data_IF_929694762617
#
_entry.id   IF_929694762617
#
_cell.length_a   1.000
_cell.length_b   1.000
_cell.length_c   1.000
_cell.angle_alpha   90.00
_cell.angle_beta   90.00
_cell.angle_gamma   90.00
#
_symmetry.space_group_name_H-M   'P 1'
#
loop_
_entity.id
_entity.type
_entity.pdbx_description
1 polymer ?
#
# COMPACT_ATOMS: atom_id res chain seq x y z
N UNK A 1 33.51 -147.78 32.61
CA UNK A 1 34.07 -147.60 34.21
C UNK A 1 34.61 -145.79 33.15
N UNK A 2 34.19 -145.12 34.47
CA UNK A 2 34.61 -143.21 34.12
C UNK A 2 35.92 -143.39 34.35
N UNK A 3 36.53 -142.81 33.57
CA UNK A 3 38.00 -141.77 33.38
C UNK A 3 37.74 -140.58 32.97
N UNK A 4 37.95 -139.46 34.50
CA UNK A 4 38.11 -138.75 34.49
C UNK A 4 39.44 -138.01 34.02
N UNK A 5 39.72 -136.89 33.24
CA UNK A 5 40.59 -136.36 33.10
C UNK A 5 41.11 -134.78 33.68
N UNK A 6 41.18 -134.49 34.54
CA UNK A 6 42.40 -133.57 34.61
C UNK A 6 41.73 -132.08 34.73
N UNK A 7 39.94 -131.67 35.32
CA UNK A 7 39.81 -130.69 36.24
C UNK A 7 38.35 -130.77 36.94
N UNK A 8 38.11 -131.36 37.84
CA UNK A 8 36.97 -131.63 38.81
C UNK A 8 35.35 -131.00 38.00
N UNK A 9 35.01 -131.76 37.00
CA UNK A 9 33.53 -131.18 36.84
C UNK A 9 33.98 -132.43 35.24
N UNK A 10 32.75 -133.24 35.04
CA UNK A 10 32.07 -134.41 34.94
C UNK A 10 31.33 -133.99 33.46
N UNK A 11 31.56 -134.80 32.43
CA UNK A 11 31.33 -134.21 31.16
C UNK A 11 29.72 -133.61 31.13
N UNK A 12 28.51 -134.02 32.38
CA UNK A 12 27.70 -133.31 32.71
C UNK A 12 27.73 -132.39 32.91
N UNK A 13 28.39 -131.59 34.14
CA UNK A 13 28.63 -130.55 34.46
C UNK A 13 29.29 -129.63 33.57
N UNK A 14 30.10 -130.26 32.57
CA UNK A 14 30.82 -129.22 31.49
C UNK A 14 29.87 -128.81 30.37
N UNK A 15 29.11 -129.76 29.81
CA UNK A 15 27.71 -129.69 29.13
C UNK A 15 26.57 -128.66 29.63
N UNK A 16 26.57 -128.56 31.28
CA UNK A 16 25.85 -127.74 31.70
C UNK A 16 26.16 -126.23 31.50
N UNK A 17 27.70 -126.04 31.86
CA UNK A 17 28.68 -125.31 32.14
C UNK A 17 28.34 -124.07 30.70
N UNK A 18 28.40 -124.76 29.56
CA UNK A 18 28.36 -124.57 28.24
C UNK A 18 27.00 -124.18 27.55
N UNK A 19 25.90 -124.87 28.55
CA UNK A 19 25.00 -124.37 27.98
C UNK A 19 24.04 -123.24 28.53
N UNK A 20 24.41 -122.91 29.89
CA UNK A 20 24.49 -122.29 30.99
C UNK A 20 25.25 -120.94 30.08
N UNK A 21 26.26 -121.31 29.49
CA UNK A 21 27.33 -120.01 29.25
C UNK A 21 26.80 -119.08 27.87
N UNK A 22 26.06 -120.50 26.63
CA UNK A 22 25.82 -120.54 25.55
C UNK A 22 24.50 -119.01 25.77
N UNK A 23 23.45 -119.99 26.61
CA UNK A 23 22.11 -119.43 27.24
C UNK A 23 22.86 -117.68 27.75
N UNK A 24 23.46 -117.47 28.72
CA UNK A 24 23.93 -116.41 29.14
C UNK A 24 24.35 -115.31 27.84
N UNK A 25 25.11 -116.01 26.97
CA UNK A 25 25.83 -115.27 25.93
C UNK A 25 24.57 -114.63 24.72
N UNK A 26 23.64 -115.54 24.39
CA UNK A 26 22.36 -115.25 23.74
C UNK A 26 22.36 -114.12 24.36
N UNK A 27 21.64 -114.10 25.74
CA UNK A 27 20.95 -112.98 26.27
C UNK A 27 21.90 -111.35 26.64
N UNK A 28 23.43 -111.87 26.05
CA UNK A 28 23.78 -110.56 26.51
C UNK A 28 24.22 -109.66 25.06
N UNK A 29 24.50 -111.10 24.00
CA UNK A 29 25.12 -110.38 23.06
C UNK A 29 23.89 -109.86 22.09
N UNK A 30 24.23 -108.57 21.30
CA UNK A 30 23.53 -107.69 20.61
C UNK A 30 23.72 -108.59 19.05
N UNK A 31 22.36 -108.88 18.49
CA UNK A 31 22.45 -109.15 17.09
C UNK A 31 23.15 -108.47 15.81
N UNK A 32 23.18 -109.43 14.51
CA UNK A 32 23.86 -108.19 13.65
C UNK A 32 22.50 -107.49 13.31
N UNK A 33 21.09 -107.83 13.89
CA UNK A 33 20.26 -106.84 12.69
C UNK A 33 20.14 -105.98 14.19
N UNK A 34 20.23 -105.88 15.38
CA UNK A 34 20.13 -104.41 16.00
C UNK A 34 21.15 -103.73 15.71
N UNK A 35 22.02 -104.32 15.52
CA UNK A 35 23.97 -103.05 15.29
C UNK A 35 23.06 -102.68 14.37
N UNK A 36 22.80 -103.16 13.10
CA UNK A 36 22.63 -102.75 11.69
C UNK A 36 21.13 -101.58 11.73
N UNK A 37 20.14 -101.91 12.36
CA UNK A 37 18.88 -100.86 12.60
C UNK A 37 19.78 -99.99 13.53
N UNK A 38 20.60 -100.21 14.67
CA UNK A 38 21.07 -98.55 15.33
C UNK A 38 22.10 -98.76 14.60
N UNK A 39 22.80 -98.96 13.16
CA UNK A 39 23.55 -97.78 12.21
C UNK A 39 22.72 -96.77 11.33
N UNK A 40 21.75 -97.35 11.48
CA UNK A 40 20.59 -96.69 10.15
C UNK A 40 19.85 -95.71 10.94
N UNK A 41 19.59 -96.07 12.21
CA UNK A 41 19.04 -94.56 12.85
C UNK A 41 20.20 -93.76 13.18
N UNK A 42 21.52 -94.38 13.61
CA UNK A 42 22.82 -93.16 13.36
C UNK A 42 22.57 -92.38 12.04
N UNK A 43 22.75 -92.75 10.99
CA UNK A 43 22.79 -92.32 9.81
C UNK A 43 21.63 -91.16 9.50
N UNK A 44 20.43 -91.95 10.00
CA UNK A 44 19.00 -90.98 9.88
C UNK A 44 19.18 -89.54 10.95
N UNK A 45 19.79 -89.87 12.04
CA UNK A 45 20.01 -88.93 12.88
C UNK A 45 21.11 -87.65 12.53
N UNK A 46 22.34 -88.22 11.74
CA UNK A 46 23.36 -87.42 10.93
C UNK A 46 23.06 -86.33 10.22
N UNK A 47 21.91 -87.29 9.02
CA UNK A 47 21.50 -86.87 8.43
C UNK A 47 20.45 -85.36 8.48
N UNK A 48 19.19 -85.81 9.53
CA UNK A 48 19.05 -84.82 10.46
C UNK A 48 19.18 -83.87 10.95
N UNK A 49 20.80 -83.52 11.69
CA UNK A 49 21.71 -83.08 12.05
C UNK A 49 22.39 -82.04 11.11
N UNK A 50 22.83 -82.74 10.07
CA UNK A 50 22.85 -81.56 9.12
C UNK A 50 22.26 -80.63 7.53
N UNK A 51 20.69 -81.42 8.09
CA UNK A 51 19.82 -80.68 7.68
C UNK A 51 19.45 -79.36 8.63
N UNK A 52 19.58 -79.79 9.64
CA UNK A 52 19.46 -78.33 10.71
C UNK A 52 20.34 -77.68 10.91
N UNK A 53 21.77 -78.22 10.62
CA UNK A 53 22.93 -76.98 10.20
C UNK A 53 22.68 -76.01 9.07
N UNK A 54 22.29 -76.77 8.31
CA UNK A 54 21.86 -76.16 6.97
C UNK A 54 20.93 -74.50 7.18
N UNK A 55 19.47 -75.14 8.13
CA UNK A 55 18.71 -74.31 8.37
C UNK A 55 19.15 -73.05 9.35
N UNK A 56 20.18 -73.38 10.35
CA UNK A 56 21.06 -72.50 11.21
C UNK A 56 21.46 -71.83 10.26
N UNK A 57 22.39 -72.17 9.12
CA UNK A 57 23.36 -71.11 8.45
C UNK A 57 22.26 -70.02 7.98
N UNK A 58 21.50 -70.56 7.22
CA UNK A 58 20.24 -69.50 6.26
C UNK A 58 19.56 -68.61 7.08
N UNK A 59 19.02 -69.15 8.77
CA UNK A 59 18.72 -68.17 9.36
C UNK A 59 19.82 -67.36 10.11
N UNK A 60 21.18 -67.44 10.01
CA UNK A 60 22.53 -66.62 10.37
C UNK A 60 22.46 -65.58 9.45
N UNK A 61 22.79 -65.81 7.87
CA UNK A 61 22.60 -65.08 6.86
C UNK A 61 21.14 -63.55 7.54
N UNK A 62 20.03 -64.34 7.64
CA UNK A 62 18.81 -63.76 7.25
C UNK A 62 18.46 -62.72 8.02
N UNK A 63 19.75 -62.72 9.75
CA UNK A 63 19.14 -62.30 10.54
C UNK A 63 20.53 -61.00 10.28
N UNK A 64 21.58 -61.86 9.74
CA UNK A 64 22.22 -60.35 9.57
C UNK A 64 21.71 -59.68 8.28
N UNK A 65 20.94 -60.21 7.08
CA UNK A 65 20.33 -59.21 5.94
C UNK A 65 19.47 -58.14 7.12
N UNK A 66 18.88 -58.60 7.75
CA UNK A 66 17.72 -57.83 8.77
C UNK A 66 18.57 -56.63 9.66
N UNK A 67 19.73 -57.47 10.29
CA UNK A 67 20.52 -56.37 11.13
C UNK A 67 21.03 -55.20 10.30
N UNK A 68 21.43 -55.34 9.05
CA UNK A 68 21.89 -54.06 7.81
C UNK A 68 20.79 -53.40 7.53
N UNK A 69 19.61 -54.17 7.50
CA UNK A 69 18.45 -53.13 6.83
C UNK A 69 17.96 -52.41 8.52
N UNK A 70 17.74 -52.93 9.22
CA UNK A 70 17.48 -51.98 10.73
C UNK A 70 18.44 -50.43 10.71
N UNK A 71 20.02 -50.95 10.55
CA UNK A 71 20.68 -50.34 10.39
C UNK A 71 20.29 -48.72 9.54
N UNK A 72 20.27 -49.34 8.43
CA UNK A 72 19.81 -48.49 7.45
C UNK A 72 18.59 -47.62 7.48
N UNK A 73 17.47 -48.53 8.37
CA UNK A 73 16.42 -47.81 8.84
C UNK A 73 16.56 -46.47 9.78
N UNK A 74 17.31 -46.74 10.75
CA UNK A 74 18.16 -46.28 12.04
C UNK A 74 18.42 -44.92 11.29
N UNK A 75 19.42 -45.08 10.28
CA UNK A 75 20.22 -43.90 9.40
C UNK A 75 19.69 -43.32 9.16
N UNK A 76 18.05 -43.58 8.36
CA UNK A 76 17.23 -42.72 7.79
C UNK A 76 16.51 -41.87 8.31
N UNK A 77 16.20 -42.42 9.64
CA UNK A 77 14.95 -41.74 10.68
C UNK A 77 16.06 -40.93 11.26
N UNK A 78 17.25 -41.28 11.59
CA UNK A 78 18.20 -40.09 12.12
C UNK A 78 18.41 -38.89 11.00
N UNK A 79 18.50 -38.77 9.78
CA UNK A 79 18.32 -37.99 8.76
C UNK A 79 16.83 -37.30 8.85
N UNK A 80 16.36 -37.88 8.96
CA UNK A 80 14.50 -37.54 8.67
C UNK A 80 14.54 -36.50 9.70
N UNK A 81 14.83 -36.86 11.28
CA UNK A 81 14.68 -36.03 12.41
C UNK A 81 15.65 -34.68 12.74
N UNK A 82 16.91 -35.11 11.73
CA UNK A 82 17.76 -33.39 11.70
C UNK A 82 16.96 -32.76 10.15
N UNK A 83 16.33 -33.53 9.57
CA UNK A 83 15.68 -32.36 8.49
C UNK A 83 14.35 -31.67 9.27
N UNK A 84 13.52 -32.25 9.93
CA UNK A 84 12.52 -31.59 10.44
C UNK A 84 12.94 -30.71 11.96
N UNK A 85 14.30 -30.83 12.52
CA UNK A 85 14.91 -29.79 13.47
C UNK A 85 15.21 -28.61 12.97
N UNK A 86 15.88 -28.61 11.40
CA UNK A 86 15.90 -28.11 10.41
C UNK A 86 14.69 -26.98 9.47
N UNK A 87 13.71 -27.83 10.01
CA UNK A 87 11.88 -27.35 9.38
C UNK A 87 11.41 -26.15 10.27
N UNK A 88 11.63 -26.90 11.05
CA UNK A 88 11.19 -26.43 12.64
C UNK A 88 12.04 -24.87 12.59
N UNK A 89 12.98 -24.84 13.06
CA UNK A 89 14.18 -23.48 13.21
C UNK A 89 13.50 -22.57 12.02
N UNK A 90 13.44 -22.72 10.43
CA UNK A 90 13.29 -22.13 9.67
C UNK A 90 11.77 -21.48 9.81
N UNK A 91 10.52 -22.43 9.89
CA UNK A 91 9.31 -21.77 10.56
C UNK A 91 9.66 -21.25 11.98
N UNK A 92 10.25 -21.29 13.33
CA UNK A 92 10.51 -19.85 13.78
C UNK A 92 10.78 -18.60 13.13
N UNK A 93 11.95 -18.86 12.22
CA UNK A 93 12.17 -17.92 11.90
C UNK A 93 11.45 -16.89 11.11
N UNK A 94 10.62 -17.66 10.06
CA UNK A 94 9.63 -17.42 9.41
C UNK A 94 8.44 -16.13 9.98
N UNK A 95 8.23 -16.96 11.58
CA UNK A 95 7.15 -16.35 12.36
C UNK A 95 7.74 -14.67 12.99
N UNK A 96 9.32 -15.33 13.42
CA UNK A 96 10.14 -13.51 13.71
C UNK A 96 9.78 -12.76 12.52
N UNK A 97 10.09 -12.99 11.66
CA UNK A 97 10.09 -12.08 10.41
C UNK A 97 9.04 -11.87 10.15
N UNK A 98 7.53 -12.54 10.47
CA UNK A 98 6.21 -12.25 10.41
C UNK A 98 5.95 -11.01 11.17
N UNK A 99 6.04 -11.33 12.37
CA UNK A 99 5.96 -10.56 13.30
C UNK A 99 6.60 -8.60 13.45
N UNK A 100 8.03 -8.82 12.85
CA UNK A 100 8.55 -7.59 12.82
C UNK A 100 7.78 -7.06 11.69
N UNK A 101 7.42 -7.85 10.46
CA UNK A 101 6.42 -6.83 9.22
C UNK A 101 5.42 -6.50 9.83
N UNK A 102 4.84 -6.79 10.62
CA UNK A 102 2.87 -6.60 10.87
C UNK A 102 3.51 -5.46 12.01
N UNK A 103 4.40 -5.50 12.54
CA UNK A 103 4.51 -4.13 13.93
C UNK A 103 5.23 -2.86 12.63
N UNK A 104 6.06 -3.04 11.73
CA UNK A 104 6.43 -2.09 10.52
C UNK A 104 5.09 -1.45 9.80
N UNK A 105 4.45 -2.55 9.29
CA UNK A 105 3.01 -2.02 8.91
C UNK A 105 2.21 -1.29 9.87
N UNK A 106 2.21 -1.31 11.36
CA UNK A 106 1.41 -1.01 12.06
C UNK A 106 1.46 0.54 12.01
N UNK A 107 3.47 0.79 12.63
CA UNK A 107 3.91 1.55 12.15
C UNK A 107 3.71 2.59 11.39
N UNK A 108 3.73 2.24 10.05
CA UNK A 108 3.73 3.15 8.89
C UNK A 108 1.95 3.34 8.52
N UNK A 109 1.25 2.76 9.43
CA UNK A 109 -0.53 2.86 9.36
C UNK A 109 -0.17 4.52 10.55
N UNK A 110 0.33 3.83 11.28
CA UNK A 110 -0.08 5.48 12.06
C UNK A 110 0.74 6.54 11.73
N UNK A 111 1.86 6.48 11.33
CA UNK A 111 2.38 7.87 9.97
C UNK A 111 1.82 8.17 9.36
N UNK A 112 1.30 7.51 8.44
CA UNK A 112 0.11 7.88 7.46
C UNK A 112 -1.12 8.40 8.25
N UNK A 113 -1.74 8.20 9.03
CA UNK A 113 -2.98 8.55 9.74
C UNK A 113 -2.29 10.09 10.42
N UNK A 114 -0.81 10.50 10.83
CA UNK A 114 -0.44 11.55 11.73
C UNK A 114 -0.64 12.65 10.06
N UNK A 115 0.10 11.92 9.14
CA UNK A 115 0.52 12.81 7.69
C UNK A 115 -0.80 13.47 7.29
N UNK A 116 -2.21 12.48 7.24
CA UNK A 116 -3.51 13.00 6.62
C UNK A 116 -4.14 14.28 7.51
N UNK A 117 -3.72 13.65 8.96
CA UNK A 117 -4.55 15.00 9.76
C UNK A 117 -3.60 16.43 9.57
N UNK A 118 -2.24 16.45 9.43
CA UNK A 118 -1.43 17.46 8.97
C UNK A 118 -2.37 18.11 7.73
N UNK A 119 -2.52 17.24 7.00
CA UNK A 119 -2.46 17.94 4.99
C UNK A 119 -4.27 18.21 5.07
N UNK A 120 -5.06 17.82 6.02
CA UNK A 120 -6.04 18.30 6.52
C UNK A 120 -6.07 19.61 7.50
N UNK A 121 -4.95 19.71 8.14
CA UNK A 121 -4.77 21.17 8.83
C UNK A 121 -4.62 22.08 7.64
N UNK A 122 -3.15 21.93 6.84
CA UNK A 122 -2.62 22.36 6.06
C UNK A 122 -3.54 23.53 4.79
N UNK A 123 -4.77 22.49 4.50
CA UNK A 123 -5.89 22.62 3.56
C UNK A 123 -6.59 23.60 4.04
N UNK A 124 -7.15 23.51 5.60
CA UNK A 124 -7.90 24.58 5.88
C UNK A 124 -6.83 26.20 6.43
N UNK A 125 -5.93 25.54 6.77
CA UNK A 125 -5.74 27.06 6.43
C UNK A 125 -5.05 27.64 5.15
N UNK A 126 -4.76 26.99 3.88
CA UNK A 126 -4.25 27.32 3.13
C UNK A 126 -6.05 28.35 2.23
N UNK A 127 -6.78 27.51 2.62
CA UNK A 127 -8.73 28.46 2.84
C UNK A 127 -8.83 29.65 3.23
N UNK A 128 -8.28 29.39 4.61
CA UNK A 128 -7.70 30.51 5.26
C UNK A 128 -7.21 31.73 4.69
N UNK A 129 -5.78 31.76 4.30
CA UNK A 129 -5.48 32.26 3.60
C UNK A 129 -5.68 32.48 2.19
N UNK A 130 -6.39 32.57 1.66
CA UNK A 130 -7.28 32.99 0.07
C UNK A 130 -8.53 33.59 0.63
N UNK A 131 -9.09 33.06 1.33
CA UNK A 131 -9.99 34.04 2.32
C UNK A 131 -9.54 35.45 2.26
N UNK A 132 -8.45 35.91 3.36
CA UNK A 132 -7.73 37.16 3.69
C UNK A 132 -7.42 37.46 2.83
N UNK A 133 -6.60 36.89 1.57
CA UNK A 133 -6.25 37.61 0.48
C UNK A 133 -7.32 37.97 -0.49
N UNK A 134 -8.69 37.64 -0.58
CA UNK A 134 -9.81 38.06 -1.03
C UNK A 134 -10.01 38.95 -0.46
N UNK A 135 -10.16 38.94 0.60
CA UNK A 135 -10.33 40.41 1.44
C UNK A 135 -9.28 41.82 1.54
N UNK A 136 -8.00 41.48 1.28
CA UNK A 136 -7.44 42.46 0.99
C UNK A 136 -7.76 43.12 -0.62
N UNK A 137 -7.90 42.08 -1.48
CA UNK A 137 -8.00 42.18 -3.04
C UNK A 137 -9.25 43.34 -3.22
N UNK A 138 -10.03 43.19 -1.92
CA UNK A 138 -11.62 44.47 -2.38
C UNK A 138 -10.92 45.90 -1.38
N UNK A 139 -10.01 45.75 -0.43
CA UNK A 139 -9.43 46.78 0.14
C UNK A 139 -8.92 47.89 -0.86
N UNK A 140 -7.73 47.58 -1.83
CA UNK A 140 -7.41 47.42 -2.86
C UNK A 140 -8.19 48.43 -4.26
N UNK A 141 -9.19 47.41 -4.29
CA UNK A 141 -9.84 47.98 -5.04
C UNK A 141 -10.90 49.49 -4.57
N UNK A 142 -11.60 49.26 -2.98
CA UNK A 142 -12.18 50.43 -2.74
C UNK A 142 -11.45 51.93 -2.90
N UNK A 143 -9.93 51.69 -2.26
CA UNK A 143 -9.42 53.09 -2.62
C UNK A 143 -8.82 53.58 -3.65
N UNK A 144 -9.10 52.59 -4.95
CA UNK A 144 -8.97 52.85 -6.07
C UNK A 144 -10.48 53.84 -6.41
N UNK A 145 -11.33 53.40 -6.31
CA UNK A 145 -12.93 54.25 -6.15
C UNK A 145 -12.73 55.59 -5.31
N UNK A 146 -12.35 55.41 -4.07
CA UNK A 146 -12.38 56.28 -3.57
C UNK A 146 -11.27 57.67 -4.39
N UNK A 147 -9.62 57.26 -4.50
CA UNK A 147 -9.33 58.04 -5.39
C UNK A 147 -9.51 58.70 -6.93
N UNK A 148 -10.62 57.93 -7.62
CA UNK A 148 -11.33 58.04 -8.37
C UNK A 148 -12.06 59.05 -8.19
N UNK A 149 -13.35 58.88 -7.33
CA UNK A 149 -13.95 60.27 -7.26
C UNK A 149 -13.79 61.69 -6.83
N UNK A 150 -12.34 61.42 -6.13
CA UNK A 150 -11.65 63.27 -5.82
C UNK A 150 -11.03 63.58 -7.33
N UNK A 151 -10.34 62.50 -7.63
CA UNK A 151 -9.24 63.33 -8.74
C UNK A 151 -10.11 63.88 -10.48
N UNK A 152 -11.39 62.92 -10.15
CA UNK A 152 -12.14 62.94 -11.71
C UNK A 152 -12.99 64.11 -12.05
N UNK A 153 -13.14 65.16 -11.29
CA UNK A 153 -13.91 66.33 -11.64
C UNK A 153 -12.90 66.75 -12.12
N UNK A 154 -11.33 67.18 -12.32
CA UNK A 154 -10.46 67.70 -11.71
C UNK A 154 -9.93 67.37 -13.38
N UNK A 155 -9.57 66.00 -13.75
CA UNK A 155 -9.46 65.23 -14.63
C UNK A 155 -10.05 65.53 -15.77
N UNK A 156 -11.47 65.73 -15.31
CA UNK A 156 -12.49 65.40 -16.75
C UNK A 156 -12.58 67.46 -17.34
N UNK A 157 -12.81 68.15 -16.06
CA UNK A 157 -12.33 68.85 -16.92
C UNK A 157 -11.32 69.81 -17.50
N UNK A 158 -10.12 69.16 -16.76
CA UNK A 158 -8.63 69.48 -17.91
C UNK A 158 -9.18 68.65 -19.05
N UNK A 159 -9.39 67.60 -19.11
CA UNK A 159 -9.32 66.77 -20.51
C UNK A 159 -10.11 67.13 -21.72
N UNK A 160 -11.67 67.14 -20.90
CA UNK A 160 -12.52 67.24 -21.40
C UNK A 160 -13.34 68.61 -21.80
N UNK A 161 -13.11 69.88 -20.86
CA UNK A 161 -13.63 70.83 -20.95
C UNK A 161 -15.21 70.86 -19.70
N UNK A 162 -15.08 69.65 -19.12
CA UNK A 162 -16.00 68.97 -18.35
C UNK A 162 -16.63 69.67 -16.93
N UNK A 163 -17.70 70.34 -16.55
CA UNK A 163 -18.06 70.61 -15.75
C UNK A 163 -18.94 69.44 -14.79
N UNK A 164 -18.36 69.08 -13.60
CA UNK A 164 -19.12 68.57 -13.03
C UNK A 164 -20.56 69.14 -12.38
N UNK A 165 -21.90 68.36 -12.21
CA UNK A 165 -23.01 69.01 -11.86
C UNK A 165 -23.00 68.29 -11.03
N UNK A 166 -22.95 68.60 -9.64
CA UNK A 166 -22.61 67.93 -8.40
C UNK A 166 -21.65 66.64 -7.82
N UNK A 167 -21.66 65.67 -7.10
CA UNK A 167 -20.63 64.83 -6.52
C UNK A 167 -20.54 63.56 -7.59
N UNK A 168 -19.33 63.04 -8.12
CA UNK A 168 -19.42 61.61 -8.09
C UNK A 168 -19.42 60.81 -7.07
N UNK A 169 -20.07 59.82 -7.37
CA UNK A 169 -20.51 58.92 -5.97
C UNK A 169 -20.31 57.25 -6.31
N UNK A 170 -19.87 56.57 -5.60
CA UNK A 170 -20.14 54.72 -5.49
C UNK A 170 -21.65 54.43 -5.06
N UNK A 171 -22.11 54.32 -5.92
CA UNK A 171 -23.76 53.55 -5.90
C UNK A 171 -24.74 52.73 -6.66
N UNK A 172 -25.84 52.05 -6.06
CA UNK A 172 -26.11 51.19 -6.74
C UNK A 172 -27.25 51.75 -7.49
N UNK A 173 -27.18 51.55 -9.19
CA UNK A 173 -28.40 51.63 -9.51
C UNK A 173 -29.51 50.70 -10.12
N UNK A 174 -30.51 51.32 -9.59
CA UNK A 174 -31.64 50.10 -10.36
C UNK A 174 -31.78 49.68 -11.55
N UNK A 175 -31.67 48.50 -11.99
CA UNK A 175 -31.90 48.32 -13.85
C UNK A 175 -33.08 47.91 -14.03
N UNK A 176 -33.22 47.16 -13.16
CA UNK A 176 -35.10 47.00 -13.15
C UNK A 176 -35.77 46.39 -11.95
N UNK A 177 -36.91 46.29 -11.58
CA UNK A 177 -37.74 46.49 -10.31
C UNK A 177 -36.85 45.32 -9.90
N UNK A 178 -36.48 45.82 -8.40
CA UNK A 178 -35.84 44.99 -7.79
C UNK A 178 -34.44 44.34 -8.20
N UNK A 179 -33.27 44.72 -9.18
CA UNK A 179 -32.11 44.41 -9.87
C UNK A 179 -31.13 45.51 -9.71
N UNK A 180 -30.42 45.54 -8.61
CA UNK A 180 -29.69 46.52 -8.99
C UNK A 180 -27.98 46.14 -9.27
N UNK A 181 -27.33 47.47 -9.94
CA UNK A 181 -26.21 47.21 -10.25
C UNK A 181 -25.17 48.06 -9.68
N UNK A 182 -24.34 47.45 -9.17
CA UNK A 182 -23.22 48.12 -8.38
C UNK A 182 -22.03 49.16 -9.03
N UNK A 183 -22.06 50.60 -8.83
CA UNK A 183 -21.37 50.92 -9.89
C UNK A 183 -20.06 51.84 -9.40
N UNK A 184 -18.65 52.00 -9.71
CA UNK A 184 -18.03 52.66 -8.99
C UNK A 184 -17.63 53.83 -9.39
N UNK A 185 -17.73 54.86 -10.63
CA UNK A 185 -18.40 55.99 -10.37
C UNK A 185 -19.80 56.66 -11.13
N UNK A 186 -19.91 57.23 -10.67
CA UNK A 186 -21.76 57.83 -11.05
C UNK A 186 -21.96 59.22 -10.60
N UNK A 187 -22.42 59.77 -11.73
CA UNK A 187 -22.93 60.95 -11.49
C UNK A 187 -23.11 61.84 -12.86
N UNK A 188 -22.93 62.95 -12.67
CA UNK A 188 -23.60 63.95 -14.10
C UNK A 188 -22.43 65.09 -14.05
N UNK A 189 -22.40 66.17 -15.83
CA UNK A 189 -21.46 66.42 -15.92
C UNK A 189 -21.79 67.19 -17.29
N UNK A 190 -21.64 68.43 -17.70
CA UNK A 190 -21.95 69.54 -18.83
C UNK A 190 -20.87 69.21 -19.89
N UNK A 191 -20.83 68.91 -20.23
CA UNK A 191 -19.59 68.79 -21.94
C UNK A 191 -20.53 69.25 -23.00
N UNK A 192 -19.92 70.13 -23.83
CA UNK A 192 -20.25 71.13 -24.37
C UNK A 192 -21.48 71.88 -24.47
N UNK A 193 -21.84 72.32 -23.62
CA UNK A 193 -23.51 72.55 -23.06
C UNK A 193 -24.41 71.77 -22.98
N UNK A 194 -24.38 70.24 -23.19
CA UNK A 194 -25.39 69.24 -22.71
C UNK A 194 -25.23 68.47 -21.41
N UNK A 195 -25.70 68.27 -20.81
CA UNK A 195 -26.15 67.01 -19.69
C UNK A 195 -25.77 66.06 -20.31
N UNK A 196 -24.91 65.09 -19.74
CA UNK A 196 -24.17 63.73 -19.86
C UNK A 196 -23.78 62.92 -18.46
N UNK A 197 -24.29 61.68 -18.00
CA UNK A 197 -23.93 61.03 -17.65
C UNK A 197 -22.55 60.22 -17.66
N UNK A 198 -22.14 60.11 -16.31
CA UNK A 198 -20.35 60.29 -16.13
C UNK A 198 -20.82 58.33 -15.38
N UNK A 199 -20.57 57.80 -16.23
CA UNK A 199 -20.04 56.26 -15.80
C UNK A 199 -18.67 55.76 -15.51
N UNK A 200 -18.39 55.07 -14.52
CA UNK A 200 -17.30 54.51 -14.33
C UNK A 200 -16.74 53.54 -13.50
N UNK A 201 -15.98 52.09 -14.36
CA UNK A 201 -15.23 51.12 -13.33
C UNK A 201 -13.78 51.43 -13.27
N UNK A 202 -13.41 51.11 -11.32
CA UNK A 202 -12.40 51.06 -11.09
C UNK A 202 -11.78 49.59 -11.15
N UNK A 203 -10.70 49.36 -11.69
CA UNK A 203 -9.96 47.91 -11.63
C UNK A 203 -8.80 48.19 -11.09
N UNK A 204 -7.92 46.94 -10.39
CA UNK A 204 -6.87 46.77 -10.10
C UNK A 204 -5.75 46.80 -11.16
N UNK A 205 -6.17 46.09 -11.94
CA UNK A 205 -5.75 45.43 -13.52
C UNK A 205 -7.19 45.29 -14.56
N UNK A 206 -7.23 46.21 -15.61
CA UNK A 206 -8.01 46.36 -16.70
C UNK A 206 -7.56 45.18 -17.49
N UNK A 207 -8.50 44.43 -17.57
CA UNK A 207 -8.56 43.45 -18.64
C UNK A 207 -9.74 43.41 -19.84
N UNK A 208 -8.99 42.76 -20.94
CA UNK A 208 -10.56 42.48 -21.92
C UNK A 208 -11.53 42.64 -22.09
N UNK A 209 -11.96 41.66 -20.75
CA UNK A 209 -13.12 40.91 -20.36
C UNK A 209 -13.86 42.20 -19.20
N UNK A 210 -13.25 43.01 -18.63
CA UNK A 210 -13.80 44.33 -17.58
C UNK A 210 -14.22 45.06 -18.95
N UNK A 211 -13.58 45.49 -19.52
CA UNK A 211 -13.88 45.97 -21.07
C UNK A 211 -15.57 46.06 -21.40
N UNK A 212 -15.59 44.55 -21.86
CA UNK A 212 -16.40 44.10 -23.01
C UNK A 212 -17.53 43.97 -21.42
N UNK A 213 -17.22 43.81 -20.16
CA UNK A 213 -18.49 43.87 -19.34
C UNK A 213 -18.94 44.84 -19.04
N UNK A 214 -17.99 46.19 -19.15
CA UNK A 214 -18.52 47.96 -18.69
C UNK A 214 -19.07 48.18 -19.43
N UNK A 215 -19.27 47.67 -20.82
CA UNK A 215 -19.60 47.92 -22.17
C UNK A 215 -21.29 47.85 -21.95
N UNK A 216 -21.51 46.48 -21.81
CA UNK A 216 -22.92 46.16 -20.89
C UNK A 216 -23.56 46.67 -20.12
N UNK A 217 -22.62 47.29 -18.96
CA UNK A 217 -23.04 48.09 -18.01
C UNK A 217 -23.62 49.14 -18.81
N UNK A 218 -22.91 50.07 -19.57
CA UNK A 218 -22.94 51.06 -20.31
C UNK A 218 -24.35 51.20 -20.78
N UNK A 219 -24.57 50.21 -21.52
CA UNK A 219 -25.65 49.64 -22.34
C UNK A 219 -26.89 49.89 -21.44
N UNK A 220 -27.17 48.83 -20.58
CA UNK A 220 -27.96 48.74 -19.38
C UNK A 220 -28.35 50.58 -18.86
N UNK A 221 -27.41 51.35 -18.87
CA UNK A 221 -27.67 52.34 -17.96
C UNK A 221 -27.79 53.27 -18.65
N UNK A 222 -27.57 53.54 -20.21
CA UNK A 222 -27.80 54.35 -21.71
C UNK A 222 -29.40 54.16 -21.71
N UNK A 223 -30.11 53.03 -21.28
CA UNK A 223 -31.85 52.48 -21.23
C UNK A 223 -31.77 52.87 -20.11
N UNK A 224 -31.71 53.04 -19.29
CA UNK A 224 -32.81 53.48 -17.80
C UNK A 224 -32.40 55.10 -18.13
N UNK A 225 -31.57 55.71 -18.04
CA UNK A 225 -31.10 56.92 -17.75
C UNK A 225 -31.68 57.41 -19.05
N UNK A 226 -32.12 57.82 -19.98
CA UNK A 226 -32.29 57.72 -21.16
C UNK A 226 -30.97 58.95 -21.84
N UNK A 227 -29.74 59.16 -21.22
CA UNK A 227 -28.59 59.68 -21.47
C UNK A 227 -27.58 59.59 -22.51
N UNK A 228 -26.60 60.65 -22.66
CA UNK A 228 -25.69 60.09 -22.98
C UNK A 228 -25.23 59.77 -21.97
N UNK A 229 -24.05 58.63 -22.32
CA UNK A 229 -22.98 58.09 -21.06
C UNK A 229 -21.65 58.30 -21.55
N UNK A 230 -21.20 59.26 -20.72
CA UNK A 230 -19.56 59.58 -20.72
C UNK A 230 -18.99 58.27 -19.93
N UNK A 231 -18.02 57.17 -20.69
CA UNK A 231 -17.32 56.03 -19.98
C UNK A 231 -16.04 56.51 -19.47
N UNK A 232 -15.69 56.04 -18.26
CA UNK A 232 -14.60 56.46 -17.50
C UNK A 232 -14.25 54.60 -16.91
N UNK A 233 -12.89 54.52 -16.93
CA UNK A 233 -12.09 53.47 -16.58
C UNK A 233 -10.75 54.12 -15.64
N UNK A 234 -11.01 53.53 -14.88
CA UNK A 234 -9.52 53.85 -13.76
C UNK A 234 -9.08 52.69 -12.98
N UNK A 235 -7.80 52.42 -13.26
CA UNK A 235 -6.95 51.25 -12.84
C UNK A 235 -5.09 51.66 -12.73
N UNK A 236 -4.64 50.66 -11.81
CA UNK A 236 -3.43 51.04 -11.44
C UNK A 236 -2.39 50.54 -12.87
N UNK A 237 -3.13 49.33 -13.58
CA UNK A 237 -2.48 49.17 -14.68
C UNK A 237 -2.91 48.25 -15.77
N UNK A 238 -2.36 48.63 -17.00
CA UNK A 238 -3.50 48.15 -18.40
C UNK A 238 -2.18 47.80 -19.20
N UNK A 239 -2.88 46.83 -20.26
CA UNK A 239 -1.59 45.88 -21.19
C UNK A 239 -2.14 47.46 -22.31
N UNK A 240 -1.25 47.73 -23.46
CA UNK A 240 -1.31 48.49 -24.63
C UNK A 240 -2.76 47.96 -25.45
N UNK A 241 -2.28 47.21 -25.39
CA UNK A 241 -3.61 46.12 -26.48
C UNK A 241 -5.01 46.34 -25.90
N UNK A 242 -5.26 46.78 -24.23
CA UNK A 242 -6.28 46.67 -23.91
C UNK A 242 -6.93 48.17 -23.51
N UNK A 243 -5.56 48.89 -23.49
CA UNK A 243 -6.11 50.54 -23.30
C UNK A 243 -6.62 51.22 -24.98
N UNK A 244 -5.90 50.16 -25.69
CA UNK A 244 -5.78 50.72 -27.29
C UNK A 244 -7.86 50.08 -27.43
N UNK A 245 -8.12 48.98 -26.77
CA UNK A 245 -9.50 48.47 -27.17
C UNK A 245 -10.27 49.17 -26.17
N UNK A 246 -9.97 49.28 -25.18
CA UNK A 246 -11.34 50.37 -24.70
C UNK A 246 -11.49 52.14 -25.33
N UNK A 247 -10.21 52.63 -26.13
CA UNK A 247 -10.33 53.73 -26.69
C UNK A 247 -11.49 53.84 -27.65
N UNK A 248 -10.58 52.87 -28.42
CA UNK A 248 -11.62 52.40 -29.65
C UNK A 248 -13.03 52.33 -29.76
N UNK A 249 -13.00 51.86 -28.24
CA UNK A 249 -14.56 51.79 -27.81
C UNK A 249 -15.32 53.28 -27.34
N UNK A 250 -14.45 54.88 -27.30
CA UNK A 250 -14.82 55.83 -26.94
C UNK A 250 -14.55 55.89 -25.27
N UNK A 251 -13.89 54.61 -24.73
CA UNK A 251 -13.73 54.50 -23.29
C UNK A 251 -12.00 55.70 -22.75
N UNK A 252 -12.46 56.72 -22.03
CA UNK A 252 -11.48 56.85 -21.38
C UNK A 252 -10.77 56.41 -20.30
N UNK A 253 -9.18 55.76 -20.40
CA UNK A 253 -9.19 54.98 -19.49
C UNK A 253 -8.04 56.42 -18.46
N UNK A 254 -7.84 56.47 -17.27
CA UNK A 254 -7.24 57.20 -16.52
C UNK A 254 -6.34 55.91 -15.87
N UNK A 255 -5.02 56.15 -15.52
CA UNK A 255 -4.20 55.29 -14.49
C UNK A 255 -4.12 56.12 -13.23
N UNK A 256 -4.17 54.94 -11.62
CA UNK A 256 -3.83 55.45 -10.28
C UNK A 256 -2.77 56.73 -10.39
N UNK A 257 -1.48 56.77 -11.09
CA UNK A 257 -0.72 57.93 -11.06
C UNK A 257 -1.19 59.44 -11.55
N UNK A 258 -1.98 59.25 -12.54
CA UNK A 258 -2.93 60.32 -12.85
C UNK A 258 -3.95 60.92 -11.85
N UNK A 259 -4.34 60.22 -11.12
CA UNK A 259 -5.40 60.65 -9.87
C UNK A 259 -4.86 61.64 -8.91
N UNK A 260 -3.62 61.43 -8.97
CA UNK A 260 -2.40 62.07 -8.09
C UNK A 260 -2.91 63.69 -8.15
N UNK A 261 -3.86 64.42 -7.91
CA UNK A 261 -4.07 65.71 -7.95
C UNK A 261 -3.36 66.65 -6.90
N UNK A 262 -2.21 67.15 -7.47
CA UNK A 262 -1.57 67.78 -6.68
C UNK A 262 -2.43 68.37 -5.83
N UNK A 263 -2.08 68.92 -4.54
CA UNK A 263 -3.16 69.96 -4.14
C UNK A 263 -1.99 71.07 -3.47
N UNK A 264 -1.89 71.94 -4.88
CA UNK A 264 -1.69 73.53 -4.71
C UNK A 264 -2.02 74.01 -3.54
N UNK A 265 -0.89 74.60 -2.44
CA UNK A 265 -1.21 74.80 -1.29
C UNK A 265 -1.93 76.56 -1.78
N UNK A 266 -2.83 76.77 -1.45
CA UNK A 266 -3.98 78.34 -1.59
C UNK A 266 -4.05 78.38 0.26
#
# INVERSE_FOLDING_TARGET
MPQTTGQGITSEIYKAIVAIVDDRVREIRVTREEFDDLKQVVRELAQAQARTEQRLDRLAEKIEELAEAQKRTEARVEELAEAQKRTEARVEELAEAQKRTEARVEELAEAQKKTEVMLARLTDEHRRTREMLGGLAHTVGYRLEDEAIWALPHLLARDFGMEIDGQLVCTFLETAPNRYVEVNIWGYGVLNGRRVAILGEAKSQLKKRDVDGFLKTMARVREISGMEVFPVLVTYQVSPKVKQAAAEKGMKVYLSYELRVSHGSS
#
